data_IF_215969346294
#
_entry.id   IF_215969346294
#
_cell.length_a   1.000
_cell.length_b   1.000
_cell.length_c   1.000
_cell.angle_alpha   90.00
_cell.angle_beta   90.00
_cell.angle_gamma   90.00
#
_symmetry.space_group_name_H-M   'P 1'
#
loop_
_entity.id
_entity.type
_entity.pdbx_description
1 polymer ?
#
# COMPACT_ATOMS: atom_id res chain seq x y z
N UNK A 1 -0.25 -13.28 -3.31
CA UNK A 1 -1.36 -12.11 -2.22
C UNK A 1 -0.88 -10.43 -3.23
N UNK A 2 0.12 -10.46 -3.56
CA UNK A 2 0.57 -8.90 -4.45
C UNK A 2 -0.81 -8.32 -4.92
N UNK A 3 -0.90 -9.44 -5.77
CA UNK A 3 -2.32 -9.27 -6.95
C UNK A 3 -4.14 -9.51 -6.18
N UNK A 4 -3.73 -9.73 -4.95
CA UNK A 4 -5.54 -9.39 -4.09
C UNK A 4 -5.19 -8.27 -3.76
N UNK A 5 -4.03 -7.47 -3.59
CA UNK A 5 -3.42 -6.17 -2.78
C UNK A 5 -4.01 -5.06 -4.09
N UNK A 6 -3.56 -5.22 -5.58
CA UNK A 6 -4.25 -4.66 -6.48
C UNK A 6 -5.76 -4.75 -6.92
N UNK A 7 -6.65 -6.22 -6.50
CA UNK A 7 -7.96 -6.22 -6.69
C UNK A 7 -8.40 -5.42 -5.32
N UNK A 8 -8.37 -5.65 -3.86
CA UNK A 8 -8.67 -5.02 -3.01
C UNK A 8 -8.82 -3.17 -3.23
N UNK A 9 -7.62 -3.06 -3.72
CA UNK A 9 -7.69 -1.49 -4.11
C UNK A 9 -8.53 -0.97 -5.25
N UNK A 10 -8.77 -1.67 -6.30
CA UNK A 10 -9.92 -1.53 -7.11
C UNK A 10 -11.11 -1.63 -6.75
N UNK A 11 -11.51 -2.42 -6.10
CA UNK A 11 -13.00 -2.56 -4.74
C UNK A 11 -13.04 -2.17 -3.93
N UNK A 12 -12.15 -1.06 -3.39
CA UNK A 12 -12.29 0.20 -2.49
C UNK A 12 -12.84 1.13 -3.55
N UNK A 13 -11.92 1.34 -4.49
CA UNK A 13 -12.71 2.73 -5.92
C UNK A 13 -13.41 2.20 -6.17
N UNK A 14 -14.30 1.07 -6.16
CA UNK A 14 -15.58 1.11 -6.84
C UNK A 14 -16.58 1.07 -5.90
N UNK A 15 -16.38 0.59 -4.55
CA UNK A 15 -17.46 0.69 -3.03
C UNK A 15 -17.14 2.33 -2.65
N UNK A 16 -16.17 3.08 -3.02
CA UNK A 16 -16.24 4.65 -2.99
C UNK A 16 -17.43 5.63 -3.93
N UNK A 17 -17.04 5.03 -4.85
CA UNK A 17 -17.71 5.57 -6.77
C UNK A 17 -19.72 4.94 -6.23
N UNK A 18 -19.81 3.90 -6.12
CA UNK A 18 -20.91 3.45 -5.49
C UNK A 18 -21.60 4.07 -4.42
N UNK A 19 -21.07 4.78 -3.62
CA UNK A 19 -21.65 5.38 -2.63
C UNK A 19 -21.49 6.82 -3.16
N UNK A 20 -21.05 7.06 -4.09
CA UNK A 20 -20.76 8.53 -4.31
C UNK A 20 -21.82 8.76 -4.97
N UNK A 21 -22.81 10.19 -4.78
CA UNK A 21 -23.75 10.74 -5.35
C UNK A 21 -23.89 11.07 -6.95
N UNK A 22 -22.50 11.24 -7.28
CA UNK A 22 -22.50 11.08 -8.75
C UNK A 22 -22.78 9.57 -9.83
N UNK A 23 -22.84 8.95 -9.15
CA UNK A 23 -23.04 7.23 -9.32
C UNK A 23 -24.48 6.76 -8.70
N UNK A 24 -25.52 7.36 -8.08
CA UNK A 24 -26.34 6.69 -7.84
C UNK A 24 -26.50 6.94 -5.94
N UNK A 25 -25.80 6.99 -5.29
CA UNK A 25 -25.45 7.15 -4.28
C UNK A 25 -26.22 6.09 -3.10
N UNK A 26 -25.31 5.09 -3.44
CA UNK A 26 -25.91 3.66 -2.40
C UNK A 26 -25.21 4.00 -1.40
N UNK A 27 -25.83 4.01 -0.36
CA UNK A 27 -25.22 4.47 1.33
C UNK A 27 -24.77 3.42 2.05
N UNK A 28 -25.13 2.40 1.35
CA UNK A 28 -25.14 0.98 1.90
C UNK A 28 -23.50 0.60 1.54
N UNK A 29 -22.75 1.12 0.78
CA UNK A 29 -21.35 0.83 0.54
C UNK A 29 -20.41 1.22 1.49
N UNK A 30 -20.82 2.63 2.48
CA UNK A 30 -20.43 3.51 3.43
C UNK A 30 -20.91 2.75 4.81
N UNK A 31 -20.13 2.63 6.04
CA UNK A 31 -20.79 2.62 7.05
C UNK A 31 -20.45 4.10 8.42
N UNK A 32 -21.02 4.76 8.79
CA UNK A 32 -20.87 5.92 9.17
C UNK A 32 -21.67 5.69 10.47
N UNK A 33 -22.35 4.88 11.02
CA UNK A 33 -22.69 4.45 12.19
C UNK A 33 -22.19 3.05 12.42
N UNK A 34 -22.08 3.06 14.39
CA UNK A 34 -22.06 1.58 14.59
C UNK A 34 -22.88 0.85 14.68
N UNK A 35 -23.17 -0.73 15.66
CA UNK A 35 -24.15 -1.48 15.66
C UNK A 35 -24.79 -1.10 16.42
N UNK A 36 -24.89 0.21 17.19
CA UNK A 36 -25.71 0.58 18.36
C UNK A 36 -26.11 2.13 17.73
N UNK A 37 -25.60 2.53 17.34
CA UNK A 37 -26.43 4.09 16.19
C UNK A 37 -25.48 4.94 16.72
N UNK A 38 -24.23 5.00 17.00
CA UNK A 38 -23.83 5.75 16.98
C UNK A 38 -22.48 6.19 16.05
N UNK A 39 -22.62 7.71 15.59
CA UNK A 39 -21.72 8.01 14.39
C UNK A 39 -20.25 7.59 14.93
N UNK A 40 -20.03 6.91 13.47
CA UNK A 40 -18.58 6.65 13.85
C UNK A 40 -17.77 7.54 12.07
N UNK A 41 -16.08 7.69 12.43
CA UNK A 41 -15.70 7.63 11.09
C UNK A 41 -16.03 7.03 9.78
N UNK A 42 -17.03 7.65 8.66
CA UNK A 42 -17.38 6.62 7.77
C UNK A 42 -16.46 6.12 6.79
N UNK A 43 -16.19 4.80 6.81
CA UNK A 43 -15.33 3.70 6.29
C UNK A 43 -16.11 3.12 4.92
N UNK A 44 -15.72 1.83 4.45
CA UNK A 44 -15.64 1.25 3.14
C UNK A 44 -16.61 -0.17 4.15
N UNK A 45 -18.03 0.09 3.53
CA UNK A 45 -18.76 -1.45 4.13
C UNK A 45 -18.43 -3.03 2.96
N UNK A 46 -17.41 -3.88 3.27
CA UNK A 46 -16.46 -4.58 2.98
C UNK A 46 -17.67 -6.22 2.82
N UNK A 47 -18.60 -5.75 3.69
CA UNK A 47 -19.49 -7.16 3.97
C UNK A 47 -20.91 -7.11 2.64
N UNK A 48 -20.71 -5.84 1.94
CA UNK A 48 -21.49 -5.45 1.29
C UNK A 48 -20.96 -5.98 -0.59
N UNK A 49 -21.70 -6.99 -0.69
CA UNK A 49 -21.36 -7.26 -2.17
C UNK A 49 -20.89 -6.87 -3.34
N UNK A 50 -20.23 -6.00 -4.30
CA UNK A 50 -20.30 -4.96 -5.43
C UNK A 50 -21.08 -5.94 -6.23
N UNK A 51 -21.92 -5.44 -7.27
CA UNK A 51 -23.13 -6.01 -7.93
C UNK A 51 -22.34 -6.09 -9.16
N UNK A 52 -21.57 -7.02 -9.30
CA UNK A 52 -20.97 -7.54 -10.97
C UNK A 52 -22.05 -8.37 -11.41
N UNK A 53 -22.98 -8.88 -11.51
CA UNK A 53 -23.75 -9.43 -12.08
C UNK A 53 -25.28 -8.50 -12.11
N UNK A 54 -25.70 -8.23 -12.82
CA UNK A 54 -26.86 -7.49 -13.14
C UNK A 54 -26.86 -6.18 -12.18
N UNK A 55 -26.02 -5.17 -12.25
CA UNK A 55 -25.64 -3.47 -11.59
C UNK A 55 -26.84 -3.01 -12.82
N UNK A 56 -27.24 -2.07 -11.22
CA UNK A 56 -28.24 -0.82 -12.17
C UNK A 56 -27.39 0.10 -13.25
N UNK A 57 -27.77 0.98 -13.92
CA UNK A 57 -27.41 1.61 -14.72
C UNK A 57 -26.16 2.57 -13.74
N UNK A 58 -26.46 3.16 -12.64
CA UNK A 58 -25.62 4.01 -12.16
C UNK A 58 -24.61 2.71 -11.54
N UNK A 59 -24.47 1.95 -10.77
CA UNK A 59 -23.67 0.84 -10.63
C UNK A 59 -22.97 -0.14 -11.57
N UNK A 60 -23.80 0.09 -12.52
CA UNK A 60 -22.65 0.22 -14.12
C UNK A 60 -21.54 0.96 -14.41
N UNK A 61 -22.23 2.36 -14.55
CA UNK A 61 -21.01 3.30 -14.40
C UNK A 61 -19.95 3.52 -13.38
N UNK A 62 -20.56 3.22 -12.01
CA UNK A 62 -19.47 3.44 -11.05
C UNK A 62 -18.55 2.09 -11.26
N UNK A 63 -18.72 0.97 -11.75
CA UNK A 63 -18.25 -0.05 -12.00
C UNK A 63 -16.96 0.24 -13.14
N UNK A 64 -17.37 0.47 -14.19
CA UNK A 64 -16.88 0.55 -15.52
C UNK A 64 -15.96 1.66 -15.51
N UNK A 65 -16.43 2.61 -14.56
CA UNK A 65 -15.40 3.72 -14.71
C UNK A 65 -13.98 3.37 -14.21
N UNK A 66 -13.84 2.49 -13.59
CA UNK A 66 -12.15 1.74 -13.21
C UNK A 66 -11.57 1.60 -14.26
N UNK A 67 -12.04 1.05 -15.51
CA UNK A 67 -11.67 0.32 -16.77
C UNK A 67 -11.74 1.54 -17.55
N UNK A 68 -11.00 1.31 -18.51
CA UNK A 68 -10.41 1.82 -20.11
C UNK A 68 -10.38 1.17 -21.54
N UNK A 69 -10.62 1.25 -22.47
CA UNK A 69 -10.37 0.84 -23.29
C UNK A 69 -9.22 1.43 -23.90
N UNK A 70 -8.31 0.46 -24.45
CA UNK A 70 -6.72 0.03 -24.87
C UNK A 70 -7.00 0.82 -26.14
N UNK A 71 -6.87 2.13 -26.76
CA UNK A 71 -6.99 2.34 -28.00
C UNK A 71 -6.32 1.74 -29.03
N UNK A 72 -5.23 0.05 -29.20
CA UNK A 72 -4.52 -0.47 -29.84
C UNK A 72 -5.33 -1.28 -30.03
N UNK A 73 -5.64 -2.03 -29.12
CA UNK A 73 -6.08 -3.22 -28.95
C UNK A 73 -7.77 -3.70 -29.20
N UNK A 74 -8.28 -2.26 -28.76
CA UNK A 74 -10.13 -1.98 -28.28
C UNK A 74 -10.63 -2.91 -27.10
N UNK A 75 -9.81 -3.87 -26.50
CA UNK A 75 -9.73 -4.47 -25.27
C UNK A 75 -10.25 -3.83 -23.84
N UNK A 76 -11.12 -3.58 -23.48
CA UNK A 76 -11.09 -3.31 -21.83
C UNK A 76 -9.94 -3.67 -20.83
N UNK A 77 -9.52 -3.07 -20.47
CA UNK A 77 -8.50 -2.98 -19.47
C UNK A 77 -8.21 -2.29 -17.97
N UNK A 78 -8.19 -2.85 -16.96
CA UNK A 78 -8.07 -2.00 -16.09
C UNK A 78 -7.19 -0.88 -16.27
N UNK A 79 -7.85 0.32 -15.51
CA UNK A 79 -7.28 1.95 -15.82
C UNK A 79 -5.90 1.77 -14.75
N UNK A 80 -4.82 1.09 -14.83
CA UNK A 80 -3.79 1.46 -13.57
C UNK A 80 -3.41 2.12 -12.98
N UNK A 81 -3.63 3.72 -14.02
CA UNK A 81 -3.51 5.23 -13.39
C UNK A 81 -3.85 5.65 -12.08
N UNK A 82 -4.84 4.62 -11.98
CA UNK A 82 -6.50 4.72 -10.83
C UNK A 82 -6.17 4.34 -9.46
N UNK A 83 -5.09 2.89 -9.65
CA UNK A 83 -4.64 2.26 -8.69
C UNK A 83 -3.68 2.71 -7.54
N UNK A 84 -4.41 4.05 -7.02
CA UNK A 84 -3.97 4.73 -6.04
C UNK A 84 -3.94 4.25 -4.37
N UNK A 85 -3.24 3.49 -3.69
CA UNK A 85 -3.29 3.55 -2.46
C UNK A 85 -2.91 4.32 -1.47
N UNK A 86 -3.98 4.89 -0.60
CA UNK A 86 -3.47 6.27 0.73
C UNK A 86 -3.34 5.08 2.00
N UNK A 87 -2.31 5.67 2.50
CA UNK A 87 -1.88 5.04 3.84
C UNK A 87 -1.06 5.66 4.76
N UNK A 88 -1.26 5.57 5.90
CA UNK A 88 -0.57 6.64 7.36
C UNK A 88 0.12 5.68 7.80
N UNK A 89 1.40 5.97 8.43
CA UNK A 89 2.39 5.76 8.84
C UNK A 89 2.68 6.46 10.18
N UNK A 90 2.82 6.26 11.62
CA UNK A 90 3.39 6.61 12.70
C UNK A 90 4.63 6.70 12.76
N UNK A 91 5.05 8.33 12.52
CA UNK A 91 6.34 9.05 12.99
C UNK A 91 6.98 8.94 14.15
N UNK A 92 7.52 7.51 13.99
CA UNK A 92 8.68 7.25 15.83
C UNK A 92 9.42 8.11 16.06
N UNK A 93 10.25 8.45 14.85
CA UNK A 93 11.30 9.09 15.27
C UNK A 93 11.07 10.83 15.69
N UNK A 94 9.96 11.39 15.23
CA UNK A 94 9.70 12.93 15.35
C UNK A 94 9.04 12.50 16.97
N UNK A 95 7.80 11.49 17.51
CA UNK A 95 7.04 11.31 18.57
C UNK A 95 8.01 10.84 19.54
N UNK A 96 9.37 10.32 19.46
CA UNK A 96 10.54 9.40 20.68
C UNK A 96 10.94 10.92 20.89
N UNK A 97 11.07 12.40 20.30
CA UNK A 97 11.66 13.80 20.54
C UNK A 97 11.52 14.19 21.79
N UNK A 98 11.67 14.38 22.41
CA UNK A 98 11.04 14.66 24.13
C UNK A 98 10.61 16.04 24.43
N UNK A 99 10.98 17.18 23.45
CA UNK A 99 10.03 17.95 23.16
C UNK A 99 8.71 18.01 22.56
N UNK A 100 8.38 16.61 22.13
CA UNK A 100 7.09 16.10 21.50
C UNK A 100 6.43 15.41 22.41
N UNK A 101 6.65 15.57 23.82
CA UNK A 101 6.05 14.58 24.52
C UNK A 101 4.24 15.00 24.87
N UNK A 102 3.53 14.03 24.51
CA UNK A 102 2.46 14.23 24.45
C UNK A 102 1.66 13.85 26.03
N UNK A 103 0.39 14.49 26.90
CA UNK A 103 -0.14 14.07 28.03
C UNK A 103 -0.53 12.49 27.66
N UNK A 104 0.25 11.50 28.60
CA UNK A 104 -0.57 10.10 28.70
C UNK A 104 -2.30 10.24 28.29
N UNK A 105 -2.53 10.64 29.02
CA UNK A 105 -4.26 10.42 29.35
C UNK A 105 -5.22 11.35 28.45
N UNK A 106 -4.35 12.42 27.90
CA UNK A 106 -5.39 13.19 26.90
C UNK A 106 -4.30 13.19 25.40
N UNK A 107 -3.73 12.96 25.38
CA UNK A 107 -2.74 12.82 23.96
C UNK A 107 -2.89 13.98 23.34
N UNK A 108 -2.30 15.10 23.67
CA UNK A 108 -2.54 16.02 23.56
C UNK A 108 -1.42 16.73 24.22
N UNK A 109 -0.42 17.93 23.42
CA UNK A 109 0.93 18.29 23.72
C UNK A 109 0.93 18.51 25.43
N UNK A 110 2.05 17.86 26.21
CA UNK A 110 1.78 18.04 27.62
C UNK A 110 2.88 19.32 27.31
N UNK A 111 2.36 20.40 28.22
CA UNK A 111 2.85 21.65 28.71
C UNK A 111 3.61 21.59 29.44
N UNK A 112 3.27 20.52 30.84
CA UNK A 112 4.26 21.03 31.71
C UNK A 112 5.75 20.26 31.77
N UNK A 113 5.88 19.79 30.46
CA UNK A 113 7.52 19.13 29.95
C UNK A 113 8.19 20.14 29.35
N UNK A 114 7.41 21.28 28.57
CA UNK A 114 8.21 22.22 27.93
C UNK A 114 8.56 23.86 28.82
N UNK A 115 9.63 24.20 28.67
CA UNK A 115 10.29 24.87 29.18
C UNK A 115 9.73 26.56 28.89
N UNK A 116 8.57 26.40 27.94
CA UNK A 116 7.92 27.79 27.68
C UNK A 116 6.36 27.14 27.10
N UNK A 117 5.68 26.90 27.81
CA UNK A 117 4.23 26.72 27.57
C UNK A 117 3.76 27.59 26.50
N UNK A 118 4.24 29.09 25.89
CA UNK A 118 3.48 29.30 24.84
C UNK A 118 4.43 29.58 23.28
N UNK A 119 5.64 28.91 23.88
CA UNK A 119 6.67 28.17 22.05
C UNK A 119 5.69 27.27 22.09
N UNK A 120 5.50 27.99 20.84
CA UNK A 120 5.16 26.92 19.59
C UNK A 120 5.99 25.43 18.93
N UNK A 121 5.67 24.68 19.17
CA UNK A 121 6.34 23.02 19.25
C UNK A 121 6.50 22.40 17.50
N UNK A 122 6.98 22.41 16.78
CA UNK A 122 6.80 22.13 15.55
C UNK A 122 7.24 20.90 14.91
N UNK A 123 6.56 20.27 14.42
CA UNK A 123 7.08 18.95 13.88
C UNK A 123 7.12 18.86 12.63
N UNK A 124 8.12 18.26 11.65
CA UNK A 124 7.79 18.01 10.42
C UNK A 124 7.68 16.59 10.32
N UNK A 125 6.55 16.60 9.29
CA UNK A 125 5.66 14.82 8.90
C UNK A 125 5.57 15.59 7.16
N UNK A 126 5.69 14.48 6.96
CA UNK A 126 5.66 13.98 5.23
C UNK A 126 3.48 13.56 4.99
N UNK A 127 3.59 14.45 3.66
CA UNK A 127 2.07 14.22 3.40
C UNK A 127 1.96 13.99 2.09
N UNK A 128 1.03 13.63 1.73
CA UNK A 128 0.88 13.51 -0.15
C UNK A 128 -0.53 13.75 -0.49
N UNK A 129 -0.68 14.21 -1.61
CA UNK A 129 -1.86 14.72 -2.29
C UNK A 129 -1.87 14.58 -3.59
N UNK A 130 -3.12 14.58 -4.16
CA UNK A 130 -3.21 14.97 -5.54
C UNK A 130 -2.67 16.64 -6.00
N UNK A 131 -1.82 16.52 -6.85
CA UNK A 131 -2.43 17.94 -7.70
C UNK A 131 -3.49 18.54 -8.59
N UNK A 132 -3.62 19.45 -8.69
CA UNK A 132 -5.09 19.76 -9.97
C UNK A 132 -4.90 18.96 -11.45
N UNK A 133 -3.72 18.43 -11.91
CA UNK A 133 -3.23 17.59 -12.71
C UNK A 133 -4.43 16.11 -12.45
N UNK A 134 -3.91 15.98 -11.13
CA UNK A 134 -4.05 14.61 -10.22
C UNK A 134 -2.80 13.65 -10.85
N UNK A 135 -1.35 14.49 -10.51
CA UNK A 135 -0.36 13.37 -9.68
C UNK A 135 -0.46 13.40 -8.43
N UNK A 136 0.23 12.22 -7.92
CA UNK A 136 1.02 12.43 -6.99
C UNK A 136 1.67 13.47 -6.15
N UNK A 137 1.56 13.88 -4.94
CA UNK A 137 2.53 15.28 -4.64
C UNK A 137 3.01 14.45 -3.42
N UNK A 138 4.04 14.96 -3.16
CA UNK A 138 4.57 14.01 -1.37
C UNK A 138 5.66 15.32 -1.18
N UNK A 139 5.20 15.94 0.19
CA UNK A 139 6.04 16.88 0.59
C UNK A 139 6.11 16.93 2.25
N UNK A 140 7.45 17.17 2.83
CA UNK A 140 7.54 17.47 4.24
C UNK A 140 7.03 18.68 4.23
N UNK A 141 6.24 18.98 5.33
CA UNK A 141 5.37 19.89 5.65
C UNK A 141 5.86 19.89 7.39
N UNK A 142 5.82 21.53 7.50
CA UNK A 142 6.10 21.78 9.18
C UNK A 142 5.25 22.41 9.94
N UNK A 143 4.42 22.06 10.47
CA UNK A 143 3.77 22.73 11.63
C UNK A 143 3.36 22.60 12.92
N UNK A 144 2.58 22.78 13.80
CA UNK A 144 2.75 22.69 15.50
C UNK A 144 2.01 21.78 15.43
N UNK A 145 3.03 20.69 16.36
CA UNK A 145 2.71 19.89 17.29
C UNK A 145 1.37 20.30 18.27
N UNK A 146 0.02 19.63 17.94
CA UNK A 146 -1.10 19.43 18.50
C UNK A 146 -1.56 18.12 19.62
N UNK A 147 -1.59 17.26 18.74
CA UNK A 147 -1.88 16.03 18.91
C UNK A 147 -1.31 14.76 18.71
N UNK A 148 -1.30 13.43 18.70
CA UNK A 148 -1.15 12.20 18.43
C UNK A 148 -1.07 12.29 17.00
N UNK A 149 -2.72 12.65 16.18
CA UNK A 149 -2.14 12.43 14.73
C UNK A 149 -1.18 13.59 14.05
N UNK A 150 -0.84 14.27 14.76
CA UNK A 150 0.60 15.12 13.80
C UNK A 150 1.50 14.32 13.19
N UNK A 151 1.83 12.99 14.30
CA UNK A 151 3.29 12.06 14.25
C UNK A 151 2.19 11.52 12.76
N UNK A 152 1.36 11.16 12.25
CA UNK A 152 1.04 10.27 11.05
C UNK A 152 1.40 10.93 9.98
N UNK A 153 2.22 10.56 9.35
CA UNK A 153 2.71 10.57 7.42
C UNK A 153 2.08 10.10 7.11
N UNK A 154 1.40 10.97 5.90
CA UNK A 154 0.99 10.06 4.75
C UNK A 154 0.90 9.96 3.71
N UNK A 155 1.25 8.83 2.82
CA UNK A 155 1.51 8.38 1.51
C UNK A 155 0.27 7.98 0.46
N UNK A 156 0.36 8.07 -0.56
CA UNK A 156 -0.37 7.79 -1.91
C UNK A 156 0.84 7.32 -2.45
N UNK A 157 0.33 6.12 -3.22
CA UNK A 157 1.29 5.30 -4.02
C UNK A 157 0.57 4.48 -4.77
N UNK A 158 0.53 4.70 -6.47
CA UNK A 158 0.21 3.78 -7.44
C UNK A 158 0.88 2.29 -7.05
N UNK A 159 -0.45 1.35 -7.25
CA UNK A 159 0.59 0.16 -6.49
C UNK A 159 0.36 -1.07 -7.94
N UNK A 160 -0.02 -0.51 -8.97
CA UNK A 160 0.20 -1.60 -9.81
C UNK A 160 1.70 -1.49 -10.46
N UNK A 161 2.40 -3.02 -10.41
CA UNK A 161 3.58 -3.44 -10.75
C UNK A 161 3.80 -2.75 -12.29
N UNK A 162 5.16 -2.28 -12.59
CA UNK A 162 6.03 -1.88 -13.58
C UNK A 162 6.12 -2.51 -14.71
N UNK A 163 5.39 -3.35 -15.69
CA UNK A 163 5.67 -4.27 -16.83
C UNK A 163 6.74 -3.74 -17.24
N UNK A 164 6.98 -2.68 -17.68
CA UNK A 164 8.11 -2.71 -18.67
C UNK A 164 9.61 -3.03 -17.72
N UNK A 165 9.56 -3.23 -16.87
CA UNK A 165 10.60 -3.66 -15.82
C UNK A 165 11.28 -4.95 -16.70
N UNK A 166 10.60 -5.85 -17.55
CA UNK A 166 10.78 -6.84 -18.18
C UNK A 166 11.78 -6.77 -19.47
N UNK A 167 11.54 -5.55 -20.01
CA UNK A 167 11.92 -5.27 -21.78
C UNK A 167 13.03 -3.95 -21.29
N UNK A 168 13.33 -3.10 -19.87
CA UNK A 168 13.83 -1.75 -20.00
C UNK A 168 15.41 -1.99 -20.31
N UNK A 169 15.67 -3.34 -19.35
CA UNK A 169 17.33 -3.59 -19.50
C UNK A 169 17.77 -4.68 -20.36
N UNK A 170 17.20 -5.00 -21.38
CA UNK A 170 17.93 -5.41 -22.21
C UNK A 170 16.80 -5.35 -23.51
N UNK A 171 17.31 -4.37 -24.59
CA UNK A 171 16.96 -3.68 -25.76
C UNK A 171 16.62 -4.63 -26.64
N UNK A 172 17.02 -6.14 -26.54
CA UNK A 172 16.81 -7.27 -27.62
C UNK A 172 16.46 -8.44 -26.63
N UNK A 173 16.19 -8.60 -25.38
CA UNK A 173 15.34 -9.21 -24.54
C UNK A 173 14.08 -9.82 -25.22
N UNK A 174 13.83 -11.31 -25.56
CA UNK A 174 12.02 -11.44 -26.17
C UNK A 174 11.66 -11.86 -24.79
N UNK A 175 11.75 -11.06 -23.98
CA UNK A 175 10.71 -10.55 -22.66
C UNK A 175 9.54 -9.92 -23.06
N UNK A 176 9.04 -9.50 -24.16
CA UNK A 176 7.96 -8.89 -24.33
C UNK A 176 6.48 -9.24 -24.25
N UNK A 177 6.80 -11.21 -24.32
CA UNK A 177 5.34 -11.45 -23.73
C UNK A 177 5.17 -11.28 -21.85
N UNK A 178 5.74 -11.66 -21.37
CA UNK A 178 6.22 -11.52 -19.74
C UNK A 178 5.63 -9.89 -19.32
N UNK A 179 5.82 -8.70 -20.60
CA UNK A 179 5.83 -8.07 -20.01
C UNK A 179 4.16 -7.57 -20.36
N UNK A 180 3.76 -8.37 -21.27
CA UNK A 180 2.04 -8.44 -21.12
C UNK A 180 1.63 -9.13 -20.39
N UNK A 181 2.00 -10.04 -20.22
CA UNK A 181 1.01 -11.13 -19.45
C UNK A 181 1.69 -11.49 -17.73
N UNK A 182 2.33 -11.30 -17.70
CA UNK A 182 3.24 -12.04 -16.05
C UNK A 182 2.51 -11.74 -15.52
N UNK A 183 2.12 -10.17 -15.02
CA UNK A 183 1.28 -9.98 -13.95
C UNK A 183 -0.36 -10.40 -14.34
N UNK A 184 -0.78 -10.44 -15.41
CA UNK A 184 -1.93 -10.76 -15.46
C UNK A 184 -2.81 -12.34 -15.35
N UNK A 185 -1.30 -13.07 -16.04
CA UNK A 185 -1.83 -14.09 -16.44
C UNK A 185 -1.87 -15.20 -15.18
N UNK A 186 -3.01 -15.63 -15.33
CA UNK A 186 -3.55 -16.60 -14.24
C UNK A 186 -2.17 -17.86 -13.81
N UNK A 187 -1.65 -18.07 -15.35
CA UNK A 187 -0.26 -19.34 -14.48
C UNK A 187 1.03 -18.79 -13.83
N UNK A 188 0.95 -17.24 -13.34
CA UNK A 188 2.11 -16.81 -12.54
C UNK A 188 1.51 -16.56 -11.06
N UNK A 189 0.10 -16.73 -10.77
CA UNK A 189 -0.48 -16.70 -9.65
C UNK A 189 0.72 -16.91 -8.91
N UNK A 190 1.60 -18.06 -8.71
CA UNK A 190 2.59 -18.43 -7.51
C UNK A 190 3.88 -18.32 -7.74
N UNK A 191 4.48 -17.35 -9.28
CA UNK A 191 5.40 -16.76 -8.76
C UNK A 191 5.55 -15.46 -8.62
N UNK A 192 6.74 -15.02 -8.07
CA UNK A 192 7.48 -13.62 -7.26
C UNK A 192 6.90 -12.67 -8.27
N UNK A 193 6.34 -11.79 -7.67
CA UNK A 193 5.76 -10.58 -8.47
C UNK A 193 7.30 -9.75 -8.61
N UNK A 194 7.31 -8.90 -10.14
CA UNK A 194 8.20 -8.22 -10.66
C UNK A 194 7.89 -7.02 -11.32
N UNK A 195 8.64 -6.01 -10.97
CA UNK A 195 8.52 -4.43 -11.25
C UNK A 195 7.90 -4.21 -10.28
N UNK A 196 7.58 -4.15 -9.10
CA UNK A 196 7.27 -3.28 -8.18
C UNK A 196 8.59 -2.60 -7.08
N UNK A 197 8.15 -1.06 -6.78
CA UNK A 197 9.20 -0.50 -6.33
C UNK A 197 9.18 -0.80 -4.91
N UNK A 198 10.26 -0.17 -4.16
CA UNK A 198 10.70 0.20 -2.65
C UNK A 198 9.16 0.68 -2.14
N UNK A 199 8.52 1.86 -2.54
CA UNK A 199 7.12 2.47 -1.99
C UNK A 199 6.08 1.31 -1.97
N UNK A 200 6.14 0.85 -3.29
CA UNK A 200 4.90 -0.47 -3.37
C UNK A 200 5.21 -1.20 -2.81
N UNK A 201 6.21 -1.67 -2.45
CA UNK A 201 6.39 -2.98 -1.67
C UNK A 201 6.13 -2.56 -0.36
N UNK A 202 6.86 -1.67 0.57
CA UNK A 202 6.00 -0.85 1.94
C UNK A 202 4.49 -0.63 1.79
N UNK A 203 3.96 0.01 0.64
CA UNK A 203 2.70 0.35 0.83
C UNK A 203 1.61 -1.33 1.16
N UNK A 204 2.32 -2.03 -0.02
CA UNK A 204 1.55 -3.71 0.53
C UNK A 204 2.09 -4.55 1.85
N UNK A 205 3.19 -4.02 2.53
CA UNK A 205 3.53 -4.19 4.25
C UNK A 205 2.48 -4.01 4.64
N UNK A 206 2.10 -1.95 4.93
CA UNK A 206 0.76 -1.91 5.34
C UNK A 206 -0.40 -2.68 5.32
N UNK A 207 -0.69 -2.44 3.88
CA UNK A 207 -1.82 -3.58 3.47
C UNK A 207 -2.23 -4.37 4.37
N UNK A 208 -1.51 -5.35 3.80
CA UNK A 208 -1.01 -6.72 4.74
C UNK A 208 -1.34 -6.90 5.96
N UNK A 209 -0.76 -5.94 6.53
CA UNK A 209 -0.79 -5.79 7.95
C UNK A 209 -2.40 -5.20 8.79
N UNK A 210 -2.88 -4.69 7.77
CA UNK A 210 -4.46 -4.14 8.12
C UNK A 210 -5.29 -5.45 7.52
N UNK A 211 -5.21 -5.78 6.71
CA UNK A 211 -5.79 -6.77 5.79
C UNK A 211 -6.03 -8.15 6.84
N UNK A 212 -4.89 -8.27 7.56
CA UNK A 212 -5.00 -9.00 8.28
C UNK A 212 -5.62 -9.57 9.82
N UNK A 213 -5.30 -7.96 10.34
CA UNK A 213 -5.87 -7.12 11.58
C UNK A 213 -7.37 -7.40 11.17
N UNK A 214 -7.92 -7.00 10.06
CA UNK A 214 -9.45 -6.96 9.89
C UNK A 214 -9.52 -8.54 9.75
N UNK A 215 -8.91 -9.60 9.29
CA UNK A 215 -9.26 -10.59 9.48
C UNK A 215 -9.74 -11.35 10.76
N UNK A 216 -8.89 -10.88 11.95
CA UNK A 216 -8.71 -11.38 13.28
C UNK A 216 -9.52 -11.24 14.12
N UNK A 217 -11.08 -12.02 14.82
CA UNK A 217 -11.68 -11.57 15.45
C UNK A 217 -11.38 -11.39 17.07
N UNK A 218 -11.45 -10.33 17.61
CA UNK A 218 -11.33 -9.14 18.37
C UNK A 218 -9.84 -9.08 19.23
N UNK A 219 -9.03 -9.49 18.01
CA UNK A 219 -7.21 -8.78 17.92
C UNK A 219 -7.31 -6.99 17.75
N UNK A 220 -6.71 -6.72 18.10
CA UNK A 220 -6.26 -4.78 18.42
C UNK A 220 -5.01 -4.72 17.72
N UNK A 221 -4.28 -5.73 17.66
CA UNK A 221 -2.65 -5.09 17.46
C UNK A 221 -2.14 -6.46 17.01
N UNK A 222 -1.66 -6.58 15.92
CA UNK A 222 -0.54 -7.24 15.30
C UNK A 222 0.79 -6.90 15.04
N UNK A 223 1.90 -7.52 14.87
CA UNK A 223 3.18 -6.87 15.16
C UNK A 223 3.44 -6.83 13.28
N UNK A 224 3.48 -5.40 12.86
CA UNK A 224 3.08 -5.02 11.25
C UNK A 224 4.49 -5.60 10.65
N UNK A 225 3.38 -5.77 9.45
CA UNK A 225 5.02 -6.43 8.02
C UNK A 225 5.62 -5.36 7.60
N UNK A 226 7.02 -5.61 6.99
CA UNK A 226 7.96 -4.52 6.72
C UNK A 226 8.35 -5.45 6.06
N UNK A 227 9.42 -4.52 5.25
CA UNK A 227 10.46 -5.00 4.89
C UNK A 227 11.74 -5.28 5.49
N UNK A 228 12.06 -6.40 5.49
CA UNK A 228 13.71 -6.64 5.86
C UNK A 228 14.69 -5.91 6.22
N UNK A 229 15.39 -5.86 6.91
CA UNK A 229 16.44 -4.54 7.18
C UNK A 229 17.37 -5.27 6.72
N UNK A 230 18.61 -4.49 6.06
CA UNK A 230 19.97 -5.64 5.90
C UNK A 230 20.03 -6.59 6.33
N UNK A 231 20.45 -6.85 7.66
CA UNK A 231 21.00 -7.90 8.28
C UNK A 231 20.19 -8.76 8.34
N UNK A 232 18.89 -8.62 8.44
CA UNK A 232 17.48 -10.07 8.39
C UNK A 232 17.95 -10.43 6.85
N UNK A 233 18.24 -9.51 5.85
CA UNK A 233 17.79 -9.61 4.75
C UNK A 233 19.35 -10.81 4.19
N UNK A 234 20.29 -10.38 4.74
CA UNK A 234 21.71 -11.05 4.57
C UNK A 234 21.72 -12.26 5.38
N UNK A 235 21.17 -12.34 6.50
CA UNK A 235 20.84 -13.50 7.57
C UNK A 235 19.99 -14.59 6.53
N UNK A 236 19.13 -14.13 6.04
CA UNK A 236 18.05 -15.05 4.78
C UNK A 236 18.59 -15.73 4.06
N UNK A 237 19.47 -14.66 2.99
CA UNK A 237 20.20 -14.93 1.77
C UNK A 237 21.35 -16.48 2.33
N UNK A 238 21.73 -15.95 3.37
CA UNK A 238 22.85 -16.93 3.81
C UNK A 238 23.06 -18.33 4.03
N UNK A 239 21.13 -18.49 4.56
CA UNK A 239 20.88 -19.00 5.37
C UNK A 239 21.64 -19.80 6.47
N UNK A 240 21.15 -18.10 7.24
CA UNK A 240 22.07 -18.58 8.33
C UNK A 240 23.56 -18.88 8.76
N UNK A 241 24.36 -19.57 7.78
CA UNK A 241 25.81 -19.26 7.56
C UNK A 241 26.35 -18.06 6.98
N UNK A 242 27.38 -17.06 8.16
CA UNK A 242 28.15 -16.71 8.25
C UNK A 242 29.13 -16.50 7.72
N UNK A 243 29.69 -17.38 7.32
CA UNK A 243 31.19 -17.45 6.69
C UNK A 243 31.05 -17.67 5.38
N UNK A 244 30.19 -17.79 4.59
CA UNK A 244 30.05 -18.87 3.26
C UNK A 244 30.09 -17.25 2.38
N UNK A 245 31.33 -17.50 1.31
CA UNK A 245 30.96 -16.66 0.20
C UNK A 245 29.38 -17.09 -0.78
N UNK A 246 29.15 -17.40 -0.66
CA UNK A 246 27.47 -17.78 -1.31
C UNK A 246 26.40 -18.41 -0.22
N UNK A 247 25.04 -18.31 -0.79
CA UNK A 247 24.19 -19.08 -0.02
C UNK A 247 24.09 -20.78 0.02
N UNK A 248 25.18 -21.14 -0.65
CA UNK A 248 25.12 -22.66 -0.44
C UNK A 248 26.61 -22.64 0.06
N UNK A 249 26.89 -24.24 0.21
CA UNK A 249 28.44 -24.91 0.92
C UNK A 249 29.23 -24.31 0.39
N UNK A 250 29.30 -24.58 -0.96
CA UNK A 250 30.83 -23.93 -2.14
C UNK A 250 30.99 -23.35 -2.43
N UNK A 251 32.68 -22.45 -2.92
CA UNK A 251 33.03 -21.20 -2.60
C UNK A 251 33.15 -20.79 -4.40
N UNK A 252 32.33 -22.24 -4.75
CA UNK A 252 32.44 -21.52 -6.41
C UNK A 252 30.41 -21.38 -6.80
N UNK A 253 30.49 -20.55 -7.67
CA UNK A 253 28.99 -20.22 -8.33
C UNK A 253 28.50 -22.03 -8.89
N UNK A 254 29.31 -22.73 -9.39
CA UNK A 254 29.04 -23.96 -9.75
C UNK A 254 29.52 -25.19 -9.46
N UNK A 255 28.95 -26.44 -9.57
CA UNK A 255 29.22 -27.43 -9.12
C UNK A 255 30.62 -27.89 -9.40
N UNK A 256 30.73 -29.16 -9.35
CA UNK A 256 32.65 -30.08 -9.71
C UNK A 256 31.33 -30.95 -10.81
N UNK A 257 30.64 -30.97 -11.11
CA UNK A 257 29.69 -31.13 -12.33
C UNK A 257 29.56 -30.31 -13.29
N UNK A 258 29.39 -29.09 -13.24
CA UNK A 258 29.12 -27.80 -14.30
C UNK A 258 27.93 -27.39 -14.14
N UNK A 259 26.95 -28.09 -13.13
CA UNK A 259 25.83 -27.05 -12.96
C UNK A 259 25.93 -25.85 -12.06
N UNK A 260 25.37 -24.97 -12.81
CA UNK A 260 25.63 -23.71 -12.02
C UNK A 260 23.68 -23.72 -10.38
N UNK A 261 24.65 -23.33 -9.32
CA UNK A 261 23.63 -23.32 -8.27
C UNK A 261 22.24 -22.18 -8.38
N UNK A 262 22.94 -21.28 -9.18
CA UNK A 262 21.49 -20.14 -9.39
C UNK A 262 21.47 -19.59 -10.77
N UNK A 263 20.89 -19.03 -11.40
CA UNK A 263 20.69 -18.29 -12.84
C UNK A 263 20.79 -17.18 -12.41
#
# INVERSE_FOLDING_TARGET
>A
EYKQFVYWVRDSIIRERLADPAFGGNEAFKIAEDRDGNPVKPHLNWNKAIPWRNPTEDEARAIESVYRINPITGAKELDVRQLNYRYEVFNYTEAAKRKHRLDPARRILNTDVQPDPEAEVLISKDTAFFDDDGRIITQTIVRPLQSEFDFLNTYIVNIYPDSTAWVNDFDNAYNEPYMRMYFAHPGYNDYPVVGVSWEQATAFCVWRTHYLLAGIKGASYIEPYRLPTEAEWEYAARSGKNENKFPWSEDAPMSDKGCFYAN
#
